data_IF_143494695559
#
_entry.id   IF_143494695559
#
_cell.length_a   1.000
_cell.length_b   1.000
_cell.length_c   1.000
_cell.angle_alpha   90.00
_cell.angle_beta   90.00
_cell.angle_gamma   90.00
#
_symmetry.space_group_name_H-M   'P 1'
#
loop_
_entity.id
_entity.type
_entity.pdbx_description
1 polymer ?
#
# COMPACT_ATOMS: atom_id res chain seq x y z
N UNK A 1 -1.39 46.07 -15.82
CA UNK A 1 -1.44 44.36 -16.11
C UNK A 1 -1.28 43.61 -15.07
N UNK A 2 -2.86 43.06 -15.17
CA UNK A 2 -2.96 42.52 -13.27
C UNK A 2 -3.34 41.03 -13.42
N UNK A 3 -2.43 40.58 -13.17
CA UNK A 3 -2.31 39.10 -12.88
C UNK A 3 -3.73 38.44 -11.84
N UNK A 4 -4.49 37.47 -12.20
CA UNK A 4 -5.50 36.97 -11.97
C UNK A 4 -5.20 35.78 -10.89
N UNK A 5 -5.08 36.15 -9.87
CA UNK A 5 -5.00 35.10 -8.99
C UNK A 5 -6.02 34.05 -8.63
N UNK A 6 -5.90 32.78 -9.49
CA UNK A 6 -6.72 31.27 -9.39
C UNK A 6 -6.83 31.41 -7.94
N UNK A 7 -8.25 31.78 -7.20
CA UNK A 7 -8.77 30.93 -6.37
C UNK A 7 -9.58 29.55 -6.09
N UNK A 8 -8.66 28.92 -5.77
CA UNK A 8 -9.08 27.20 -5.53
C UNK A 8 -9.62 27.37 -4.60
N UNK A 9 -11.06 27.21 -4.17
CA UNK A 9 -11.46 27.02 -3.07
C UNK A 9 -11.47 25.35 -2.71
N UNK A 10 -11.18 25.45 -1.84
CA UNK A 10 -11.11 23.67 -1.29
C UNK A 10 -12.62 23.65 -0.75
N UNK A 11 -12.73 22.69 -0.90
CA UNK A 11 -14.52 21.85 -1.25
C UNK A 11 -14.65 21.53 0.70
N UNK A 12 -15.60 22.32 1.39
CA UNK A 12 -15.95 21.79 2.39
C UNK A 12 -17.27 20.73 2.15
N UNK A 13 -16.47 19.18 2.76
CA UNK A 13 -17.36 18.33 2.02
C UNK A 13 -17.02 17.16 3.16
N UNK A 14 -18.07 16.71 3.91
CA UNK A 14 -18.11 15.72 4.88
C UNK A 14 -17.62 14.50 3.73
N UNK A 15 -17.11 13.53 4.38
CA UNK A 15 -16.21 12.19 3.54
C UNK A 15 -17.14 11.50 3.01
N UNK A 16 -17.44 11.27 2.07
CA UNK A 16 -18.44 10.55 1.55
C UNK A 16 -18.56 8.77 2.08
N UNK A 17 -19.62 8.67 3.20
CA UNK A 17 -19.71 7.56 3.04
C UNK A 17 -19.74 6.86 1.92
N UNK A 18 -18.38 6.03 1.87
CA UNK A 18 -18.26 5.28 0.85
C UNK A 18 -19.41 3.98 0.45
N UNK A 19 -19.99 3.95 -0.48
CA UNK A 19 -20.94 3.42 -1.42
C UNK A 19 -20.57 1.84 -1.48
N UNK A 20 -20.98 1.21 -0.96
CA UNK A 20 -20.73 -0.40 -1.15
C UNK A 20 -20.62 -0.42 -2.56
N UNK A 21 -21.11 -0.04 -3.69
CA UNK A 21 -21.51 -0.44 -5.02
C UNK A 21 -20.24 0.28 -5.70
N UNK A 22 -19.41 1.03 -5.11
CA UNK A 22 -18.23 1.66 -5.35
C UNK A 22 -16.87 0.80 -5.84
N UNK A 23 -17.07 0.52 -4.12
CA UNK A 23 -16.23 -0.90 -4.56
C UNK A 23 -15.75 -2.25 -5.53
N UNK A 24 -16.95 -2.71 -5.55
CA UNK A 24 -17.47 -3.59 -6.57
C UNK A 24 -17.08 -3.01 -8.35
N UNK A 25 -16.86 -2.13 -8.37
CA UNK A 25 -16.49 -1.23 -10.03
C UNK A 25 -14.67 -0.53 -9.60
N UNK A 26 -14.23 -0.57 -8.55
CA UNK A 26 -12.64 -0.46 -8.04
C UNK A 26 -12.05 -1.48 -8.22
N UNK A 27 -12.54 -3.12 -8.68
CA UNK A 27 -12.10 -4.31 -7.87
C UNK A 27 -11.95 -4.45 -9.92
N UNK A 28 -12.37 -4.15 -10.93
CA UNK A 28 -11.62 -3.88 -12.01
C UNK A 28 -10.23 -4.24 -11.91
N UNK A 29 -9.86 -5.21 -12.25
CA UNK A 29 -7.99 -5.12 -12.47
C UNK A 29 -7.54 -4.19 -13.51
N UNK A 30 -6.75 -3.16 -13.03
CA UNK A 30 -6.22 -2.44 -14.04
C UNK A 30 -5.85 -2.99 -15.34
N UNK A 31 -5.46 -2.32 -16.29
CA UNK A 31 -5.38 -2.93 -17.67
C UNK A 31 -3.80 -3.38 -17.52
N UNK A 32 -3.26 -2.79 -16.92
CA UNK A 32 -1.63 -3.20 -16.13
C UNK A 32 -1.58 -4.83 -15.77
N UNK A 33 -2.84 -5.11 -15.18
CA UNK A 33 -2.76 -6.26 -14.31
C UNK A 33 -3.21 -7.41 -14.88
N UNK A 34 -4.00 -6.82 -15.82
CA UNK A 34 -4.47 -7.99 -16.63
C UNK A 34 -3.22 -8.59 -17.63
N UNK A 35 -2.55 -7.35 -18.29
CA UNK A 35 -1.26 -7.54 -19.45
C UNK A 35 -0.48 -8.22 -18.18
N UNK A 36 -0.19 -8.13 -17.07
CA UNK A 36 0.94 -8.99 -16.26
C UNK A 36 0.74 -10.14 -16.18
N UNK A 37 -0.57 -10.51 -16.01
CA UNK A 37 -1.17 -11.83 -16.15
C UNK A 37 -1.06 -12.61 -17.57
N UNK A 38 -1.28 -12.14 -18.42
CA UNK A 38 -1.48 -12.44 -20.04
C UNK A 38 0.25 -12.52 -20.67
N UNK A 39 1.74 -11.52 -20.13
CA UNK A 39 2.53 -12.11 -20.19
C UNK A 39 3.10 -13.01 -19.83
N UNK A 40 3.18 -13.22 -18.39
CA UNK A 40 3.38 -13.97 -17.93
C UNK A 40 2.92 -15.84 -18.11
N UNK A 41 1.89 -15.42 -18.22
CA UNK A 41 1.49 -16.65 -18.82
C UNK A 41 1.47 -17.25 -20.04
N UNK A 42 1.91 -16.28 -21.30
CA UNK A 42 2.25 -16.84 -22.67
C UNK A 42 3.61 -16.95 -22.50
N UNK A 43 4.93 -16.23 -21.94
CA UNK A 43 5.90 -16.91 -21.42
C UNK A 43 6.19 -18.10 -20.79
N UNK A 44 5.19 -18.21 -19.73
CA UNK A 44 5.19 -20.16 -19.70
C UNK A 44 4.84 -20.78 -20.19
N UNK A 45 3.74 -20.52 -20.99
CA UNK A 45 3.48 -21.76 -22.02
C UNK A 45 4.49 -21.50 -22.95
N UNK A 46 5.02 -20.72 -23.89
CA UNK A 46 5.76 -20.51 -24.79
C UNK A 46 6.72 -21.64 -24.04
N UNK A 47 7.25 -21.19 -22.97
CA UNK A 47 8.31 -22.74 -22.55
C UNK A 47 7.91 -24.00 -22.26
N UNK A 48 6.56 -24.29 -22.12
CA UNK A 48 6.21 -25.16 -22.39
C UNK A 48 5.59 -26.09 -23.71
N UNK A 49 5.60 -25.22 -24.67
CA UNK A 49 5.61 -25.87 -26.25
C UNK A 49 7.13 -26.03 -26.31
N UNK A 50 7.96 -24.76 -26.23
CA UNK A 50 9.54 -25.13 -26.42
C UNK A 50 10.49 -26.60 -26.16
N UNK A 51 9.64 -26.80 -24.85
CA UNK A 51 10.02 -28.19 -24.49
C UNK A 51 9.03 -29.39 -25.06
N UNK A 52 8.14 -29.13 -25.16
CA UNK A 52 7.43 -30.11 -26.06
C UNK A 52 8.05 -30.03 -27.17
N UNK A 53 8.60 -28.75 -28.48
CA UNK A 53 9.24 -29.17 -29.52
C UNK A 53 10.55 -29.91 -29.35
N UNK A 54 11.40 -29.37 -28.33
CA UNK A 54 12.73 -30.47 -28.09
C UNK A 54 12.60 -31.80 -28.06
N UNK A 55 11.51 -32.19 -27.76
CA UNK A 55 11.68 -33.31 -27.75
C UNK A 55 11.73 -33.99 -29.29
N UNK A 56 12.92 -34.87 -29.08
CA UNK A 56 13.53 -35.60 -30.06
C UNK A 56 13.37 -37.21 -29.31
N UNK A 57 12.36 -38.03 -30.61
CA UNK A 57 12.32 -39.78 -30.06
C UNK A 57 13.13 -40.35 -30.07
N UNK A 58 14.10 -40.30 -28.66
CA UNK A 58 15.45 -41.26 -28.69
C UNK A 58 14.85 -42.16 -27.90
N UNK A 59 14.96 -43.59 -28.43
CA UNK A 59 14.68 -44.72 -27.84
C UNK A 59 14.66 -44.99 -26.72
N UNK A 60 13.23 -45.36 -26.16
CA UNK A 60 13.11 -45.76 -24.50
C UNK A 60 14.51 -46.70 -23.57
N UNK A 61 15.35 -45.91 -23.26
CA UNK A 61 16.00 -46.59 -22.48
C UNK A 61 16.74 -45.86 -20.72
N UNK A 62 16.18 -44.29 -20.96
CA UNK A 62 16.06 -43.82 -19.99
C UNK A 62 14.73 -42.81 -19.54
N UNK A 63 13.91 -43.54 -19.53
CA UNK A 63 12.10 -42.96 -19.34
C UNK A 63 12.11 -42.16 -17.88
N UNK A 64 13.12 -42.89 -17.07
CA UNK A 64 12.36 -42.28 -15.06
C UNK A 64 13.46 -41.44 -14.41
N UNK A 65 14.81 -41.30 -15.53
CA UNK A 65 15.45 -40.12 -14.58
C UNK A 65 14.98 -38.71 -15.41
N UNK A 66 14.53 -38.31 -16.32
CA UNK A 66 13.91 -37.30 -16.89
C UNK A 66 12.45 -37.09 -16.12
N UNK A 67 11.50 -38.03 -16.11
CA UNK A 67 10.33 -37.58 -15.23
C UNK A 67 11.14 -37.19 -13.77
N UNK A 68 11.77 -38.03 -12.93
CA UNK A 68 12.36 -37.36 -11.66
C UNK A 68 12.81 -36.13 -11.51
N UNK A 69 13.65 -35.49 -12.63
CA UNK A 69 13.59 -34.54 -12.96
C UNK A 69 13.04 -33.47 -12.96
N UNK A 70 11.98 -33.94 -13.79
CA UNK A 70 10.95 -32.71 -13.89
C UNK A 70 9.87 -32.61 -12.55
N UNK A 71 9.41 -33.82 -12.04
CA UNK A 71 8.82 -33.71 -11.13
C UNK A 71 9.56 -32.73 -9.67
N UNK A 72 10.91 -33.41 -9.48
CA UNK A 72 11.73 -32.14 -8.73
C UNK A 72 11.99 -31.14 -9.21
N UNK A 73 11.76 -30.47 -10.25
CA UNK A 73 11.88 -29.24 -10.80
C UNK A 73 10.49 -28.50 -10.24
N UNK A 74 9.82 -29.29 -10.11
CA UNK A 74 8.13 -28.63 -9.93
C UNK A 74 7.86 -28.49 -8.58
N UNK A 75 8.42 -29.57 -8.08
CA UNK A 75 8.52 -28.85 -6.36
C UNK A 75 9.01 -28.15 -5.86
N UNK A 76 10.25 -27.92 -6.36
CA UNK A 76 11.18 -26.99 -6.39
C UNK A 76 10.87 -25.81 -6.12
N UNK A 77 10.04 -25.61 -7.86
CA UNK A 77 9.42 -24.21 -8.12
C UNK A 77 8.64 -23.87 -7.45
N UNK A 78 7.28 -24.89 -7.39
CA UNK A 78 6.37 -24.60 -6.27
C UNK A 78 6.28 -24.21 -4.66
N UNK A 79 7.85 -25.12 -4.00
CA UNK A 79 8.07 -24.30 -2.86
C UNK A 79 9.18 -22.85 -2.64
N UNK A 80 9.81 -22.22 -3.87
CA UNK A 80 10.32 -21.37 -3.76
C UNK A 80 9.01 -20.05 -3.92
N UNK A 81 7.72 -20.45 -5.11
CA UNK A 81 6.68 -19.82 -5.33
C UNK A 81 5.79 -19.29 -3.93
N UNK A 82 5.43 -20.52 -3.14
CA UNK A 82 4.76 -20.72 -2.42
C UNK A 82 5.89 -19.79 -1.08
N UNK A 83 7.26 -19.86 -0.87
CA UNK A 83 8.20 -18.68 0.14
C UNK A 83 8.19 -17.96 -0.28
N UNK A 84 8.14 -17.35 -1.80
CA UNK A 84 7.89 -15.50 -1.77
C UNK A 84 6.62 -14.98 -1.61
N UNK A 85 5.49 -15.94 -1.93
CA UNK A 85 4.45 -15.34 -1.92
C UNK A 85 3.74 -15.41 0.19
N UNK A 86 4.48 -16.17 0.84
CA UNK A 86 4.23 -15.80 2.08
C UNK A 86 5.33 -14.43 2.43
N UNK A 87 6.66 -14.05 1.98
CA UNK A 87 7.28 -12.74 2.41
C UNK A 87 6.57 -12.03 1.59
N UNK A 88 5.89 -11.83 0.55
CA UNK A 88 4.83 -10.88 -0.28
C UNK A 88 3.83 -10.88 0.89
N UNK A 89 3.26 -11.55 1.88
CA UNK A 89 1.86 -11.54 2.34
C UNK A 89 3.12 -10.72 3.91
N UNK A 90 3.72 -11.10 4.47
CA UNK A 90 4.61 -10.58 5.52
C UNK A 90 4.90 -9.14 5.25
N UNK A 91 5.07 -8.83 3.98
CA UNK A 91 5.09 -7.15 3.79
C UNK A 91 4.12 -6.72 3.65
N UNK A 92 2.95 -7.26 3.45
CA UNK A 92 1.47 -6.70 2.98
C UNK A 92 1.23 -6.51 4.85
N UNK A 93 1.41 -7.58 5.45
CA UNK A 93 1.01 -7.43 6.93
C UNK A 93 1.65 -6.21 8.22
N UNK A 94 3.23 -6.54 7.35
CA UNK A 94 4.21 -4.79 8.01
C UNK A 94 3.14 -3.77 7.11
N UNK A 95 3.13 -3.29 6.41
CA UNK A 95 2.43 -2.44 6.04
C UNK A 95 1.31 -2.06 6.96
N UNK A 96 0.22 -2.58 6.51
CA UNK A 96 -0.85 -2.69 7.28
C UNK A 96 -0.92 -2.65 9.03
N UNK A 97 0.46 -2.94 9.56
CA UNK A 97 0.38 -2.22 10.87
C UNK A 97 0.86 -1.48 11.08
N UNK A 98 2.23 -1.18 10.56
CA UNK A 98 2.65 0.16 10.22
C UNK A 98 1.61 1.61 9.81
N UNK A 99 0.75 1.30 9.58
CA UNK A 99 -0.51 2.50 9.12
C UNK A 99 -1.22 2.18 10.65
N UNK A 100 -2.15 1.23 11.25
CA UNK A 100 -2.06 1.39 12.04
C UNK A 100 -1.54 2.60 13.51
N UNK A 101 -0.25 1.53 13.66
CA UNK A 101 0.61 2.66 14.67
C UNK A 101 0.60 4.00 14.56
N UNK A 102 0.72 4.20 13.03
CA UNK A 102 0.97 6.05 12.79
C UNK A 102 -0.37 6.34 12.97
N UNK A 103 -1.68 5.54 12.70
CA UNK A 103 -2.99 6.24 13.63
C UNK A 103 -3.43 6.44 14.76
N UNK A 104 -3.23 5.02 15.64
CA UNK A 104 -2.86 5.26 17.37
C UNK A 104 -1.52 6.27 17.56
N UNK A 105 -0.50 6.67 17.02
CA UNK A 105 0.36 7.74 17.03
C UNK A 105 -0.25 9.90 16.81
N UNK A 106 -0.82 9.43 15.73
CA UNK A 106 -1.40 10.88 15.92
C UNK A 106 -2.81 11.13 16.66
N UNK A 107 -3.65 10.02 17.11
CA UNK A 107 -4.64 10.11 17.83
C UNK A 107 -3.57 10.28 19.40
N UNK A 108 -3.01 9.89 19.86
CA UNK A 108 -2.03 9.69 20.79
C UNK A 108 -1.52 11.59 20.97
N UNK A 109 -1.30 12.04 19.95
CA UNK A 109 -0.56 13.01 19.66
C UNK A 109 -1.89 14.34 19.91
N UNK A 110 -2.94 13.93 19.07
CA UNK A 110 -4.03 15.13 19.27
C UNK A 110 -4.70 15.01 20.92
N UNK A 111 -4.42 13.84 21.61
CA UNK A 111 -4.78 13.74 22.89
C UNK A 111 -4.16 15.03 23.83
N UNK A 112 -2.62 14.37 23.43
CA UNK A 112 -1.51 15.59 24.49
C UNK A 112 -2.10 16.88 23.85
N UNK A 113 -2.02 17.40 22.49
CA UNK A 113 -2.36 18.64 22.15
C UNK A 113 -3.45 18.97 22.57
N UNK A 114 -4.63 18.75 23.26
CA UNK A 114 -5.61 19.09 24.02
C UNK A 114 -5.13 19.74 25.25
N UNK A 115 -4.25 19.57 25.80
CA UNK A 115 -3.65 19.40 27.30
C UNK A 115 -3.10 21.22 26.77
N UNK A 116 -2.61 21.56 25.68
CA UNK A 116 -1.56 22.89 25.47
C UNK A 116 -2.98 24.09 26.22
N UNK A 117 -2.54 25.27 26.23
CA UNK A 117 -3.51 26.55 26.14
C UNK A 117 -4.23 26.58 24.92
N UNK A 118 -5.53 26.82 24.52
CA UNK A 118 -6.44 26.68 23.75
C UNK A 118 -6.09 27.59 22.43
N UNK A 119 -4.91 28.36 22.21
CA UNK A 119 -4.52 29.09 20.69
C UNK A 119 -3.37 28.32 20.44
N UNK A 120 -2.77 27.93 21.15
CA UNK A 120 -1.42 26.53 20.77
C UNK A 120 -2.31 25.35 20.38
N UNK A 121 -3.20 24.82 21.49
CA UNK A 121 -3.67 23.53 21.18
C UNK A 121 -4.32 23.72 19.81
N UNK A 122 -5.44 24.56 19.43
CA UNK A 122 -6.08 25.07 17.92
C UNK A 122 -5.01 24.78 17.32
N UNK A 123 -4.08 25.31 17.14
CA UNK A 123 -3.23 25.43 15.75
C UNK A 123 -2.21 24.15 15.69
N UNK A 124 -2.15 23.31 16.60
CA UNK A 124 -1.55 22.47 16.65
C UNK A 124 -2.71 21.06 16.08
N UNK A 125 -3.57 21.04 16.51
CA UNK A 125 -5.01 20.39 16.27
C UNK A 125 -5.17 20.68 14.83
N UNK A 126 -5.15 21.86 14.04
CA UNK A 126 -5.03 21.54 12.70
C UNK A 126 -3.68 21.65 11.77
N UNK A 127 -2.83 21.44 12.25
CA UNK A 127 -1.44 20.98 11.46
C UNK A 127 -1.61 19.08 11.80
N UNK A 128 -2.56 18.86 12.91
CA UNK A 128 -2.49 17.14 12.85
C UNK A 128 -3.62 16.89 12.05
N UNK A 129 -4.43 17.65 11.56
CA UNK A 129 -5.23 17.15 10.68
C UNK A 129 -5.70 17.13 9.49
N UNK A 130 -4.26 18.36 8.99
CA UNK A 130 -3.27 18.35 8.06
C UNK A 130 -2.78 17.36 7.80
N UNK A 131 -2.01 17.10 8.54
CA UNK A 131 -1.58 15.40 8.43
C UNK A 131 -1.63 14.49 8.23
N UNK A 132 -3.06 13.84 9.07
CA UNK A 132 -3.85 13.22 8.78
C UNK A 132 -4.51 13.29 7.61
N UNK A 133 -4.74 14.53 6.89
CA UNK A 133 -5.83 14.36 5.13
C UNK A 133 -4.30 14.00 4.42
N UNK A 134 -3.47 14.34 4.70
CA UNK A 134 -1.81 14.12 3.70
C UNK A 134 -2.00 12.59 3.69
N UNK A 135 -1.99 11.84 4.62
CA UNK A 135 -1.64 10.68 4.99
C UNK A 135 -2.95 9.99 4.17
N UNK A 136 -3.93 9.80 4.41
CA UNK A 136 -5.20 9.74 3.82
C UNK A 136 -4.75 9.61 2.46
N UNK A 137 -4.21 10.56 1.89
CA UNK A 137 -3.91 10.76 0.39
C UNK A 137 -3.38 10.09 -0.30
N UNK A 138 -2.03 10.15 0.64
CA UNK A 138 -1.14 9.18 0.55
C UNK A 138 -0.80 7.92 0.48
N UNK A 139 -2.06 7.33 0.56
CA UNK A 139 -2.24 6.03 0.59
C UNK A 139 -3.53 5.70 -0.27
N UNK A 140 -4.76 6.34 -0.41
CA UNK A 140 -5.24 6.61 -1.80
C UNK A 140 -4.86 6.87 -2.97
N UNK A 141 -3.20 7.31 -3.15
CA UNK A 141 -2.91 7.99 -4.51
C UNK A 141 -1.94 6.70 -4.88
N UNK A 142 -2.41 6.09 -6.59
CA UNK A 142 -2.08 5.22 -6.99
C UNK A 142 -0.88 5.83 -7.69
N UNK A 143 -0.29 7.09 -7.92
CA UNK A 143 1.17 7.15 -8.43
C UNK A 143 2.15 7.35 -8.14
N UNK A 144 3.17 6.83 -8.49
CA UNK A 144 4.31 7.34 -7.39
C UNK A 144 4.47 8.54 -7.09
N UNK A 145 4.52 9.84 -7.70
CA UNK A 145 4.73 11.12 -8.04
C UNK A 145 3.95 11.79 -6.69
N UNK A 146 2.24 11.50 -7.39
CA UNK A 146 1.45 11.40 -6.04
C UNK A 146 1.67 11.25 -4.70
N UNK A 147 2.48 9.67 -4.24
CA UNK A 147 2.93 9.70 -3.37
C UNK A 147 3.99 9.98 -2.59
N UNK A 148 4.81 10.45 -3.33
CA UNK A 148 5.95 11.59 -2.81
C UNK A 148 5.55 12.86 -2.34
N UNK A 149 4.82 13.47 -3.44
CA UNK A 149 4.14 14.74 -2.81
C UNK A 149 3.02 15.06 -1.96
N UNK A 150 2.72 13.82 -1.54
CA UNK A 150 1.75 13.34 0.03
C UNK A 150 2.75 13.61 1.10
N UNK A 151 3.82 12.77 0.36
CA UNK A 151 4.91 12.43 1.69
C UNK A 151 6.04 13.52 2.06
N UNK A 152 5.86 14.52 1.06
CA UNK A 152 6.77 15.67 1.37
C UNK A 152 5.77 16.59 2.22
N UNK A 153 4.45 16.92 2.40
CA UNK A 153 3.59 17.36 2.59
C UNK A 153 3.37 17.11 3.79
N UNK A 154 3.59 15.86 4.42
CA UNK A 154 3.15 15.11 5.47
C UNK A 154 4.38 15.44 6.04
N UNK A 155 5.80 15.72 6.06
CA UNK A 155 6.94 16.01 6.62
C UNK A 155 6.82 17.15 6.91
N UNK A 156 6.36 18.24 6.09
CA UNK A 156 6.03 19.83 6.13
C UNK A 156 4.97 19.98 7.45
N UNK A 157 4.11 19.71 7.51
CA UNK A 157 2.87 19.69 8.59
C UNK A 157 3.83 18.69 9.52
N UNK A 158 4.39 17.70 10.22
CA UNK A 158 5.12 17.31 11.15
C UNK A 158 6.28 18.24 11.74
N UNK A 159 7.27 18.91 10.65
CA UNK A 159 7.78 20.21 11.10
C UNK A 159 7.65 21.38 11.58
N UNK A 160 5.97 21.82 10.87
CA UNK A 160 5.61 22.74 11.66
C UNK A 160 4.96 22.58 13.16
N UNK A 161 4.25 20.99 13.51
CA UNK A 161 4.10 20.38 14.32
C UNK A 161 5.17 20.80 15.79
N UNK A 162 6.63 20.25 14.97
CA UNK A 162 7.24 19.91 16.01
C UNK A 162 7.56 21.94 16.89
N UNK A 163 7.64 22.41 15.64
CA UNK A 163 8.12 23.81 15.95
C UNK A 163 7.27 24.80 16.96
N UNK A 164 5.93 24.42 16.89
CA UNK A 164 4.59 24.59 18.15
C UNK A 164 5.16 24.26 19.07
N UNK A 165 5.31 22.83 19.00
CA UNK A 165 5.74 22.29 21.05
C UNK A 165 7.08 21.85 21.49
N UNK A 166 7.89 22.60 20.40
CA UNK A 166 9.45 22.10 21.03
C UNK A 166 9.74 23.58 21.91
N UNK A 167 9.13 24.65 21.27
CA UNK A 167 9.18 25.91 22.15
C UNK A 167 8.74 25.89 23.28
N UNK A 168 7.64 25.48 23.29
CA UNK A 168 6.55 25.43 24.35
C UNK A 168 7.01 24.68 25.75
N UNK A 169 7.34 23.45 25.46
CA UNK A 169 8.59 22.50 26.07
C UNK A 169 9.00 22.92 26.77
N UNK A 170 10.22 23.97 25.80
CA UNK A 170 11.69 24.77 26.51
C UNK A 170 10.89 25.64 27.57
N UNK A 171 9.91 26.32 27.49
CA UNK A 171 9.19 27.21 27.66
C UNK A 171 8.91 27.26 29.90
N UNK A 172 7.98 25.83 29.89
CA UNK A 172 7.65 25.14 30.67
C UNK A 172 7.97 23.73 30.82
N UNK A 173 9.10 23.23 30.98
CA UNK A 173 9.13 21.81 31.06
C UNK A 173 8.60 21.24 32.72
N UNK A 174 7.57 19.90 32.17
CA UNK A 174 6.53 19.74 33.20
C UNK A 174 6.17 18.38 32.52
N UNK A 175 5.97 17.34 33.87
CA UNK A 175 5.80 15.82 33.12
C UNK A 175 4.92 15.94 31.74
N UNK A 176 3.55 16.85 31.59
CA UNK A 176 2.88 16.43 30.31
C UNK A 176 3.61 17.06 29.11
N UNK A 177 4.27 18.14 29.28
CA UNK A 177 4.79 18.84 28.35
C UNK A 177 5.89 17.54 27.43
N UNK A 178 6.46 17.20 28.32
CA UNK A 178 7.58 15.91 27.81
C UNK A 178 6.45 14.98 27.47
N UNK A 179 5.38 14.24 27.80
CA UNK A 179 4.68 13.21 27.24
C UNK A 179 4.41 13.74 25.71
N UNK A 180 4.03 15.34 25.89
CA UNK A 180 3.53 15.70 24.43
C UNK A 180 4.53 15.78 23.50
N UNK A 181 5.80 15.70 23.85
CA UNK A 181 7.33 15.34 22.77
C UNK A 181 7.33 14.45 22.79
N UNK A 182 7.41 13.45 23.49
CA UNK A 182 7.36 11.70 23.08
C UNK A 182 6.19 11.89 22.09
N UNK A 183 5.16 12.15 22.65
CA UNK A 183 3.88 11.70 21.55
C UNK A 183 4.20 12.33 20.09
N UNK A 184 4.65 13.24 20.05
CA UNK A 184 5.09 13.61 19.03
C UNK A 184 6.26 13.32 17.95
N UNK A 185 7.04 13.04 19.02
CA UNK A 185 8.35 12.26 18.78
C UNK A 185 8.23 11.06 17.87
N UNK A 186 6.91 10.26 18.04
CA UNK A 186 6.62 8.86 18.18
C UNK A 186 5.62 8.90 16.69
N UNK A 187 4.92 10.13 16.38
CA UNK A 187 4.08 10.20 15.30
C UNK A 187 5.37 10.58 14.35
N UNK A 188 6.33 11.24 14.25
CA UNK A 188 7.58 11.56 13.36
C UNK A 188 8.61 10.05 13.37
N UNK A 189 8.15 9.29 13.77
CA UNK A 189 9.06 7.80 13.84
C UNK A 189 8.17 6.46 13.00
N UNK A 190 7.15 6.66 13.68
CA UNK A 190 6.11 6.10 12.95
C UNK A 190 6.01 5.95 11.39
N UNK A 191 5.42 7.70 11.20
CA UNK A 191 5.91 7.70 9.74
C UNK A 191 7.17 7.39 9.02
N UNK A 192 8.13 7.57 9.59
CA UNK A 192 9.56 6.82 8.63
C UNK A 192 9.45 5.55 8.59
N UNK A 193 8.80 4.89 9.87
CA UNK A 193 8.44 3.22 9.59
C UNK A 193 8.02 3.03 8.72
N UNK A 194 6.53 3.44 8.35
CA UNK A 194 5.87 3.22 7.47
C UNK A 194 6.63 3.57 6.06
N UNK A 195 7.01 4.75 5.70
CA UNK A 195 8.08 5.32 4.58
C UNK A 195 8.97 4.05 4.29
N UNK A 196 9.70 3.19 5.54
CA UNK A 196 10.59 2.34 5.43
C UNK A 196 10.24 0.97 4.70
N UNK A 197 8.78 0.53 5.02
CA UNK A 197 8.22 -0.84 4.90
C UNK A 197 7.52 -0.27 3.80
N UNK A 198 7.39 0.78 3.34
CA UNK A 198 6.66 0.66 1.72
C UNK A 198 7.68 0.73 1.07
N UNK A 199 8.92 0.66 0.99
CA UNK A 199 9.89 0.29 0.24
C UNK A 199 10.30 -0.69 0.01
N UNK A 200 9.87 -1.65 1.08
CA UNK A 200 10.66 -3.27 1.02
C UNK A 200 9.82 -3.84 -0.16
N UNK A 201 10.07 -4.18 -0.91
CA UNK A 201 9.77 -5.65 -2.30
C UNK A 201 10.37 -6.71 -2.27
N UNK A 202 10.41 -7.32 -2.48
CA UNK A 202 11.18 -9.32 -2.80
C UNK A 202 12.14 -8.38 -3.54
N UNK A 203 13.39 -8.47 -3.57
CA UNK A 203 14.62 -8.48 -4.80
C UNK A 203 14.20 -8.92 -5.79
N UNK A 204 15.01 -8.13 -6.79
CA UNK A 204 14.79 -8.35 -8.14
C UNK A 204 15.23 -9.53 -8.81
N UNK A 205 16.70 -10.34 -8.35
CA UNK A 205 17.47 -11.15 -8.03
C UNK A 205 16.42 -12.65 -7.65
N UNK A 206 15.36 -12.45 -6.60
CA UNK A 206 14.45 -13.15 -5.98
C UNK A 206 13.25 -13.57 -7.37
N UNK A 207 12.85 -12.73 -8.48
CA UNK A 207 12.23 -12.91 -9.04
C UNK A 207 12.13 -13.57 -10.35
N UNK A 208 14.18 -13.38 -10.76
CA UNK A 208 14.78 -13.90 -11.95
C UNK A 208 14.82 -15.14 -11.61
N UNK A 209 14.96 -15.59 -10.45
CA UNK A 209 15.01 -17.09 -9.93
C UNK A 209 13.91 -17.32 -10.03
N UNK A 210 12.93 -17.43 -9.33
CA UNK A 210 11.04 -17.91 -9.29
C UNK A 210 11.10 -17.90 -11.14
N UNK A 211 11.16 -16.80 -11.68
CA UNK A 211 10.99 -16.68 -13.31
C UNK A 211 11.38 -17.84 -13.71
N UNK A 212 12.85 -18.01 -13.37
CA UNK A 212 13.70 -19.14 -14.10
C UNK A 212 13.44 -20.69 -13.91
N UNK A 213 13.14 -21.13 -12.56
CA UNK A 213 12.60 -21.95 -11.82
C UNK A 213 11.24 -22.42 -13.03
N UNK A 214 10.12 -21.11 -12.62
CA UNK A 214 9.17 -21.89 -13.48
C UNK A 214 8.85 -21.85 -15.05
N UNK A 215 9.82 -21.46 -15.38
CA UNK A 215 10.00 -21.73 -17.19
C UNK A 215 10.99 -22.61 -17.00
N UNK A 216 11.88 -23.29 -15.76
CA UNK A 216 12.29 -24.48 -16.51
C UNK A 216 11.13 -25.64 -16.03
N UNK A 217 10.49 -25.67 -14.97
CA UNK A 217 9.74 -26.63 -14.51
C UNK A 217 8.48 -26.74 -15.92
N UNK A 218 7.91 -25.71 -16.54
CA UNK A 218 6.96 -26.05 -17.37
C UNK A 218 7.54 -26.32 -19.00
N UNK A 219 9.08 -26.24 -19.00
CA UNK A 219 9.67 -26.35 -20.24
C UNK A 219 10.01 -28.32 -20.05
N UNK A 220 10.23 -28.94 -18.96
CA UNK A 220 10.26 -29.90 -18.79
C UNK A 220 8.82 -30.44 -18.64
N UNK A 221 7.87 -30.31 -18.11
CA UNK A 221 6.78 -30.89 -17.84
C UNK A 221 6.13 -30.63 -19.34
N UNK A 222 6.30 -29.84 -20.37
CA UNK A 222 6.01 -30.09 -21.99
C UNK A 222 6.52 -31.06 -22.90
N UNK A 223 8.03 -31.69 -22.40
CA UNK A 223 8.74 -32.36 -22.56
C UNK A 223 7.80 -33.75 -22.54
N UNK A 224 7.24 -33.91 -20.95
CA UNK A 224 6.80 -35.35 -20.82
C UNK A 224 5.71 -35.62 -21.47
N UNK A 225 4.64 -34.12 -21.85
CA UNK A 225 3.31 -34.63 -22.61
C UNK A 225 3.88 -34.51 -24.19
N UNK A 226 4.98 -34.73 -24.35
CA UNK A 226 5.75 -34.47 -26.07
C UNK A 226 4.40 -35.86 -26.90
N UNK A 227 4.37 -37.03 -25.99
CA UNK A 227 4.12 -38.48 -26.72
C UNK A 227 2.63 -38.54 -26.60
N UNK A 228 2.06 -37.80 -25.76
CA UNK A 228 0.30 -37.25 -26.03
C UNK A 228 -0.60 -36.87 -27.21
N UNK A 229 -1.20 -37.79 -27.51
CA UNK A 229 -1.80 -37.65 -28.91
C UNK A 229 -2.43 -36.48 -28.95
N UNK A 230 -3.37 -36.02 -27.45
CA UNK A 230 -3.96 -35.17 -27.07
C UNK A 230 -3.55 -34.23 -25.65
N UNK A 231 -2.37 -33.84 -25.92
CA UNK A 231 -2.05 -32.80 -24.77
C UNK A 231 -3.03 -31.14 -24.41
N UNK A 232 -3.98 -31.03 -25.01
CA UNK A 232 -4.96 -29.70 -24.72
C UNK A 232 -4.49 -29.30 -23.11
N UNK A 233 -5.93 -29.52 -22.44
CA UNK A 233 -6.18 -29.09 -21.39
C UNK A 233 -4.49 -28.90 -20.70
N UNK A 234 -3.81 -30.33 -20.14
CA UNK A 234 -2.77 -30.61 -19.51
C UNK A 234 -1.42 -29.57 -20.09
N UNK A 235 -1.48 -29.06 -21.27
CA UNK A 235 -0.26 -28.39 -21.12
C UNK A 235 -0.31 -27.14 -20.75
N UNK A 236 -1.22 -26.54 -20.63
CA UNK A 236 -2.18 -25.60 -20.25
C UNK A 236 -2.33 -24.92 -18.72
N UNK A 237 -2.32 -26.15 -18.27
CA UNK A 237 -2.75 -26.16 -16.73
C UNK A 237 -1.62 -25.79 -16.00
N UNK A 238 -0.54 -26.11 -15.94
CA UNK A 238 0.40 -26.40 -15.37
C UNK A 238 1.21 -24.54 -15.79
N UNK A 239 1.15 -24.23 -16.73
CA UNK A 239 1.53 -22.84 -17.03
C UNK A 239 0.24 -21.59 -16.44
N UNK A 240 -0.68 -21.99 -16.40
CA UNK A 240 -1.64 -21.20 -15.73
C UNK A 240 -1.75 -21.35 -14.62
N UNK A 241 -1.54 -22.07 -13.65
CA UNK A 241 -1.49 -22.13 -12.60
C UNK A 241 -0.18 -21.58 -12.10
N UNK A 242 0.84 -21.47 -12.29
CA UNK A 242 2.20 -21.21 -11.67
C UNK A 242 1.95 -19.60 -12.30
N UNK A 243 1.44 -18.89 -13.42
CA UNK A 243 1.32 -17.18 -14.12
C UNK A 243 -0.02 -17.35 -12.69
N UNK A 244 -0.62 -17.64 -12.39
CA UNK A 244 -1.80 -17.51 -11.19
C UNK A 244 -0.69 -17.07 -10.08
N UNK A 245 -0.03 -17.54 -9.64
CA UNK A 245 0.54 -18.03 -8.42
C UNK A 245 1.34 -16.76 -8.45
N UNK A 246 2.25 -16.65 -9.51
CA UNK A 246 3.63 -15.66 -9.59
C UNK A 246 2.89 -14.62 -9.99
N UNK A 247 1.64 -13.97 -10.46
CA UNK A 247 0.79 -12.63 -10.50
C UNK A 247 -0.23 -12.38 -8.82
N UNK A 248 -0.47 -13.13 -8.06
CA UNK A 248 -0.87 -13.06 -6.63
C UNK A 248 0.22 -12.53 -5.92
N UNK A 249 1.47 -13.47 -6.33
CA UNK A 249 3.01 -12.60 -5.39
C UNK A 249 3.12 -11.37 -5.38
N UNK A 250 3.31 -10.96 -7.38
CA UNK A 250 3.59 -9.87 -7.59
C UNK A 250 2.43 -8.82 -6.89
N UNK A 251 1.15 -9.17 -7.24
CA UNK A 251 0.22 -7.90 -6.61
C UNK A 251 0.40 -8.01 -5.13
N UNK A 252 0.50 -9.02 -4.29
CA UNK A 252 0.78 -8.23 -2.88
C UNK A 252 1.97 -7.86 -2.98
N UNK A 253 3.11 -8.07 -3.31
CA UNK A 253 4.34 -7.52 -3.46
C UNK A 253 4.49 -5.97 -3.67
N UNK A 254 4.05 -5.49 -4.71
CA UNK A 254 3.79 -4.34 -5.14
C UNK A 254 2.79 -3.54 -4.40
N UNK A 255 3.10 -2.11 -3.53
CA UNK A 255 2.34 -1.22 -2.37
C UNK A 255 1.55 -0.36 -3.15
N UNK A 256 0.38 0.03 -3.15
CA UNK A 256 -0.22 0.99 -3.68
C UNK A 256 -0.67 0.47 -5.49
N UNK A 257 -0.32 -0.22 -5.58
CA UNK A 257 -1.20 -0.72 -7.21
C UNK A 257 -1.29 -2.18 -7.31
N UNK A 258 -2.65 -2.00 -7.76
CA UNK A 258 -3.35 -3.36 -8.24
C UNK A 258 -4.60 -3.98 -6.92
N UNK A 259 -5.08 -5.28 -6.93
CA UNK A 259 -6.45 -5.38 -6.82
C UNK A 259 -6.40 -5.14 -4.92
N UNK A 260 -5.18 -5.90 -4.52
CA UNK A 260 -5.05 -6.02 -2.76
C UNK A 260 -3.70 -4.82 -2.56
N UNK A 261 -4.71 -3.94 -2.14
CA UNK A 261 -4.40 -2.58 -1.21
C UNK A 261 -4.35 -2.37 0.59
N UNK A 262 -3.69 -1.54 0.29
CA UNK A 262 -3.59 -1.08 1.90
C UNK A 262 -4.51 0.22 2.28
N UNK A 263 -5.94 -0.03 2.70
CA UNK A 263 -6.57 1.32 2.69
C UNK A 263 -6.47 2.25 4.22
N UNK A 264 -6.15 3.19 3.70
CA UNK A 264 -6.07 4.17 5.09
C UNK A 264 -7.38 4.07 6.63
N UNK A 265 -8.16 2.98 6.55
CA UNK A 265 -9.24 2.81 7.04
C UNK A 265 -8.76 3.90 9.19
N UNK A 266 -7.90 2.93 9.50
CA UNK A 266 -7.25 3.42 11.03
C UNK A 266 -7.20 4.92 11.06
N UNK A 267 -6.51 5.69 10.36
CA UNK A 267 -6.43 7.15 10.12
C UNK A 267 -8.16 7.73 9.86
N UNK A 268 -8.48 7.18 8.97
CA UNK A 268 -10.11 8.08 8.45
C UNK A 268 -10.87 7.69 9.75
N UNK A 269 -10.66 6.07 10.67
CA UNK A 269 -11.01 6.04 11.79
C UNK A 269 -11.12 7.24 12.67
N UNK A 270 -9.52 7.61 13.39
CA UNK A 270 -9.51 8.56 13.95
C UNK A 270 -9.55 9.81 13.38
N UNK A 271 -9.71 10.64 11.90
CA UNK A 271 -10.12 11.77 11.82
C UNK A 271 -11.50 12.05 12.10
N UNK A 272 -12.15 10.95 11.93
CA UNK A 272 -14.22 10.74 12.04
C UNK A 272 -13.91 11.00 13.83
N UNK A 273 -13.73 10.22 14.98
CA UNK A 273 -13.66 10.44 16.28
C UNK A 273 -13.12 11.32 16.64
N UNK A 274 -12.32 12.76 16.11
CA UNK A 274 -11.92 13.78 16.45
C UNK A 274 -12.78 15.01 16.25
N UNK A 275 -13.15 15.89 17.36
CA UNK A 275 -14.07 16.69 17.29
C UNK A 275 -13.65 18.03 16.40
N UNK A 276 -15.29 18.08 15.77
CA UNK A 276 -14.85 19.18 14.60
C UNK A 276 -14.14 20.04 15.10
N UNK A 277 -13.22 20.76 14.67
CA UNK A 277 -12.24 22.47 14.91
C UNK A 277 -13.94 22.85 14.98
N UNK A 278 -13.82 23.41 16.37
CA UNK A 278 -14.77 24.85 15.93
C UNK A 278 -14.39 26.31 15.26
N UNK A 279 -14.78 26.05 14.28
CA UNK A 279 -15.18 27.23 13.59
C UNK A 279 -15.18 28.57 13.94
N UNK A 280 -13.98 29.51 14.80
CA UNK A 280 -14.14 30.70 15.28
C UNK A 280 -15.27 31.59 14.53
N UNK A 281 -16.40 31.21 14.47
CA UNK A 281 -17.55 32.46 14.11
C UNK A 281 -18.18 32.61 15.43
N UNK A 282 -17.03 33.59 15.68
CA UNK A 282 -17.75 34.85 16.69
C UNK A 282 -19.43 34.67 16.47
N UNK A 283 -19.91 34.59 16.41
CA UNK A 283 -21.39 34.88 16.60
C UNK A 283 -21.37 36.24 17.29
N UNK A 284 -21.14 37.63 16.85
CA UNK A 284 -21.78 38.52 17.22
C UNK A 284 -22.80 38.76 17.90
N UNK A 285 -23.29 38.17 18.84
CA UNK A 285 -25.13 38.15 19.44
C UNK A 285 -25.02 39.49 20.18
N UNK A 286 -24.07 40.08 20.71
CA UNK A 286 -24.41 42.00 21.35
C UNK A 286 -24.73 42.76 20.64
N UNK A 287 -25.56 42.78 19.18
CA UNK A 287 -26.27 44.25 19.06
C UNK A 287 -27.54 43.65 18.26
N UNK A 288 -28.74 43.64 19.46
CA UNK A 288 -29.88 43.98 18.85
C UNK A 288 -30.68 44.32 20.83
N UNK A 289 -30.32 45.24 21.74
CA UNK A 289 -31.26 45.54 22.72
C UNK A 289 -30.93 46.84 22.34
N UNK A 290 -32.03 47.40 22.60
CA UNK A 290 -32.58 48.40 22.46
C UNK A 290 -32.95 49.80 21.38
N UNK A 291 -34.45 49.82 21.15
CA UNK A 291 -35.39 50.83 20.65
C UNK A 291 -36.63 50.30 20.38
N UNK A 292 -37.46 50.81 21.98
CA UNK A 292 -38.66 51.09 21.71
C UNK A 292 -38.86 52.12 22.45
N UNK A 293 -40.07 52.83 21.71
CA UNK A 293 -40.91 54.14 22.15
C UNK A 293 -41.60 53.53 22.81
#
# INVERSE_FOLDING_TARGET
>A
VYQKTNDTRKPQGGYPVRNRMTEYFLMMPAADDVLLLAVTGALLTMSAYIGRWMHHPRKARTADGGAVIAVGGLVMSVLLTGMALSVAINGYTARKQSQTREALAAERAWQYTSLLPDDMSHRAQGVLRGYMDERIHFFLDDSVQGGRSWSQLAQGSQQQLWGLVSPAVAHNPDAVMADLLAAVSELRASQQQTGAVWRRHIPDAAWLVLAGFSMASCCLSGRQLSGQRRPGIYLLALPGLMSLALFLTAEIDIPGQGIIRVTPEDIEQVMVTLPPQATGVTHDASRSVYHVP
#
